data_IF_685931619577
#
_entry.id   IF_685931619577
#
_cell.length_a   1.000
_cell.length_b   1.000
_cell.length_c   1.000
_cell.angle_alpha   90.00
_cell.angle_beta   90.00
_cell.angle_gamma   90.00
#
_symmetry.space_group_name_H-M   'P 1'
#
loop_
_entity.id
_entity.type
_entity.pdbx_description
1 polymer ?
#
# COMPACT_ATOMS: atom_id res chain seq x y z
N UNK A 1 -14.07 -9.24 16.70
CA UNK A 1 -13.60 -8.40 15.67
C UNK A 1 -13.78 -9.39 14.32
N UNK A 2 -14.73 -8.41 13.58
CA UNK A 2 -15.37 -9.52 12.33
C UNK A 2 -14.13 -9.39 11.13
N UNK A 3 -14.09 -9.89 10.08
CA UNK A 3 -12.84 -10.26 9.40
C UNK A 3 -14.06 -10.79 8.13
N UNK A 4 -15.23 -10.89 8.00
CA UNK A 4 -15.91 -10.85 7.23
C UNK A 4 -16.38 -9.69 6.30
N UNK A 5 -16.44 -8.23 7.43
CA UNK A 5 -16.63 -7.18 6.37
C UNK A 5 -15.24 -6.34 6.06
N UNK A 6 -13.99 -6.87 5.91
CA UNK A 6 -13.16 -6.61 5.14
C UNK A 6 -13.31 -6.80 3.97
N UNK A 7 -13.18 -5.34 3.38
CA UNK A 7 -13.13 -5.07 2.10
C UNK A 7 -12.30 -4.53 1.15
N UNK A 8 -10.97 -4.41 1.87
CA UNK A 8 -9.92 -3.30 1.37
C UNK A 8 -8.63 -4.05 2.70
N UNK A 9 -8.00 -4.80 2.66
CA UNK A 9 -7.28 -5.91 3.04
C UNK A 9 -5.82 -5.80 2.09
N UNK A 10 -4.91 -5.43 2.43
CA UNK A 10 -3.04 -5.60 2.55
C UNK A 10 -2.56 -6.20 2.54
N UNK A 11 -1.04 -7.54 2.31
CA UNK A 11 -0.35 -8.22 2.77
C UNK A 11 1.11 -7.88 2.32
N UNK A 12 2.05 -6.94 2.56
CA UNK A 12 3.30 -7.00 2.14
C UNK A 12 4.68 -6.71 3.33
N UNK A 13 5.44 -7.36 2.32
CA UNK A 13 6.64 -7.63 2.78
C UNK A 13 7.72 -7.02 2.26
N UNK A 14 8.48 -6.37 2.39
CA UNK A 14 9.57 -5.62 1.41
C UNK A 14 10.51 -4.64 2.16
N UNK A 15 11.77 -4.39 1.57
CA UNK A 15 12.72 -4.06 2.13
C UNK A 15 12.40 -2.32 2.41
N UNK A 16 12.58 -1.53 3.45
CA UNK A 16 12.76 -0.42 3.57
C UNK A 16 13.83 0.68 2.50
N UNK A 17 12.73 1.19 2.00
CA UNK A 17 14.37 2.04 0.77
C UNK A 17 14.29 3.75 1.07
N UNK A 18 13.40 3.88 2.58
CA UNK A 18 13.32 5.41 2.51
C UNK A 18 13.49 5.47 4.51
N UNK A 19 13.67 6.70 4.67
CA UNK A 19 13.59 7.47 5.72
C UNK A 19 11.73 7.53 6.16
N UNK A 20 11.36 7.63 7.15
CA UNK A 20 9.98 7.71 7.58
C UNK A 20 10.42 9.63 7.45
N UNK A 21 9.51 9.69 6.70
CA UNK A 21 8.67 11.35 6.30
C UNK A 21 7.49 11.74 7.17
N UNK A 22 7.58 12.70 8.15
CA UNK A 22 6.56 13.16 8.75
C UNK A 22 5.28 13.34 7.47
N UNK A 23 3.88 12.88 7.60
CA UNK A 23 3.22 13.17 6.81
C UNK A 23 1.66 14.00 7.26
N UNK A 24 1.34 13.39 8.66
CA UNK A 24 0.31 14.24 9.08
C UNK A 24 -0.23 13.95 10.49
N UNK A 25 -0.63 14.75 11.36
CA UNK A 25 -1.51 14.05 12.20
C UNK A 25 -2.56 14.33 12.64
N UNK A 26 -3.41 13.41 13.40
CA UNK A 26 -4.32 13.51 13.88
C UNK A 26 -4.64 12.96 15.07
N UNK A 27 -5.67 13.75 16.13
CA UNK A 27 -5.76 14.07 17.36
C UNK A 27 -4.53 13.48 18.11
N UNK A 28 -3.76 14.49 17.43
CA UNK A 28 -2.09 14.18 18.39
C UNK A 28 -1.17 13.27 18.12
N UNK A 29 -1.87 12.44 16.98
CA UNK A 29 -0.68 10.98 16.85
C UNK A 29 -0.40 11.56 15.15
N UNK A 30 0.61 11.89 15.18
CA UNK A 30 1.76 11.87 14.15
C UNK A 30 1.66 10.16 12.95
N UNK A 31 1.55 10.58 11.70
CA UNK A 31 1.86 9.80 10.58
C UNK A 31 2.78 9.61 9.70
N UNK A 32 3.68 8.69 9.50
CA UNK A 32 4.85 8.83 9.02
C UNK A 32 4.74 8.02 6.99
N UNK A 33 5.35 8.89 6.63
CA UNK A 33 5.44 8.05 5.11
C UNK A 33 6.48 7.19 4.66
N UNK A 34 6.83 5.92 4.96
CA UNK A 34 7.98 5.33 4.44
C UNK A 34 7.98 4.52 3.20
N UNK A 35 8.94 4.65 2.08
CA UNK A 35 9.03 3.74 0.69
C UNK A 35 9.20 2.28 1.16
N UNK A 36 8.56 1.11 0.67
CA UNK A 36 8.47 -0.39 0.57
C UNK A 36 9.25 -0.83 -0.68
N UNK A 37 10.62 -1.34 -0.91
CA UNK A 37 10.69 -2.29 -2.22
C UNK A 37 10.02 -3.47 -1.74
N UNK A 38 9.02 -4.15 -3.16
CA UNK A 38 8.67 -5.06 -2.68
C UNK A 38 8.86 -5.66 -3.91
N UNK A 39 9.16 -7.35 -3.83
CA UNK A 39 9.45 -7.65 -4.73
C UNK A 39 8.56 -8.59 -5.69
N UNK A 40 7.91 -8.51 -6.77
CA UNK A 40 7.50 -9.50 -7.72
C UNK A 40 7.27 -10.51 -7.69
N UNK A 41 6.89 -11.57 -8.76
CA UNK A 41 7.52 -12.94 -8.82
C UNK A 41 8.54 -13.15 -9.80
N UNK A 42 8.71 -11.84 -10.51
CA UNK A 42 9.56 -11.96 -11.56
C UNK A 42 10.80 -11.12 -10.81
N UNK A 43 11.82 -11.19 -11.43
CA UNK A 43 12.80 -10.00 -10.83
C UNK A 43 12.60 -8.54 -10.88
N UNK A 44 11.82 -8.26 -10.59
CA UNK A 44 11.58 -6.87 -10.84
C UNK A 44 10.70 -6.38 -9.44
N UNK A 45 11.27 -5.08 -8.92
CA UNK A 45 10.31 -5.11 -8.21
C UNK A 45 9.54 -3.51 -7.93
N UNK A 46 8.18 -3.22 -6.99
CA UNK A 46 7.54 -2.20 -6.82
C UNK A 46 7.85 -1.21 -6.08
N UNK A 47 8.04 -0.17 -5.58
CA UNK A 47 8.13 0.83 -4.49
C UNK A 47 6.90 1.36 -4.38
N UNK A 48 6.76 0.71 -2.83
CA UNK A 48 5.12 1.12 -2.35
C UNK A 48 5.05 2.14 -1.26
N UNK A 49 4.58 3.06 -1.34
CA UNK A 49 4.60 4.19 -0.03
C UNK A 49 3.65 3.85 0.80
N UNK A 50 3.43 3.46 2.07
CA UNK A 50 3.34 3.15 3.29
C UNK A 50 2.99 4.40 4.36
N UNK A 51 1.67 3.98 4.77
CA UNK A 51 1.96 5.31 5.94
C UNK A 51 1.55 4.60 7.14
N UNK A 52 2.24 5.28 8.18
CA UNK A 52 2.47 4.67 9.50
C UNK A 52 2.24 5.22 10.60
N UNK A 53 1.65 5.03 11.87
CA UNK A 53 1.42 5.99 12.82
C UNK A 53 2.59 5.62 13.75
N UNK A 54 2.81 6.75 14.73
CA UNK A 54 4.18 7.10 15.20
C UNK A 54 3.86 5.71 16.59
N UNK A 55 3.02 5.32 17.16
CA UNK A 55 2.43 4.12 17.76
C UNK A 55 2.77 2.72 17.36
N UNK A 56 2.70 2.78 15.67
CA UNK A 56 3.18 1.55 15.63
C UNK A 56 4.43 1.55 15.13
N UNK A 57 5.32 2.50 14.93
CA UNK A 57 6.60 2.70 15.22
C UNK A 57 7.30 2.32 16.17
N UNK A 58 6.80 2.49 17.23
CA UNK A 58 7.49 2.05 18.54
C UNK A 58 7.88 0.33 18.19
N UNK A 59 8.87 0.36 18.45
CA UNK A 59 9.44 -1.19 18.75
C UNK A 59 9.53 -2.11 17.96
N UNK A 60 10.15 -0.92 16.53
CA UNK A 60 9.89 -1.93 15.17
C UNK A 60 11.03 -1.05 14.30
N UNK A 61 12.31 -1.83 13.97
CA UNK A 61 13.39 -1.55 13.46
C UNK A 61 12.78 -1.21 11.91
N UNK A 62 12.94 0.56 11.73
CA UNK A 62 12.82 1.00 10.95
C UNK A 62 13.66 1.45 9.82
N UNK A 63 15.07 1.20 10.15
CA UNK A 63 16.23 1.35 9.27
C UNK A 63 16.06 0.79 8.15
N UNK A 64 17.09 1.86 7.06
CA UNK A 64 17.19 1.64 5.74
C UNK A 64 17.71 -0.03 5.20
N UNK A 65 17.01 -0.69 4.45
CA UNK A 65 17.66 -2.22 3.84
C UNK A 65 17.03 -2.93 4.87
N UNK A 66 16.47 -2.56 6.38
CA UNK A 66 15.34 -3.58 6.60
C UNK A 66 14.27 -4.12 6.58
N UNK A 67 14.13 -5.42 6.50
CA UNK A 67 12.60 -6.16 6.13
C UNK A 67 11.43 -5.64 7.17
N UNK A 68 10.75 -5.60 6.17
CA UNK A 68 9.40 -5.26 7.36
C UNK A 68 8.06 -5.69 6.42
N UNK A 69 7.35 -6.67 7.18
CA UNK A 69 5.91 -7.29 7.08
C UNK A 69 4.70 -6.00 7.71
N UNK A 70 3.95 -5.95 6.98
CA UNK A 70 2.99 -4.99 7.47
C UNK A 70 1.36 -5.49 6.95
N UNK A 71 0.03 -5.56 7.50
CA UNK A 71 -1.59 -5.86 6.85
C UNK A 71 -1.82 -4.52 7.29
N UNK A 72 -2.42 -3.99 6.38
CA UNK A 72 -3.11 -2.62 6.41
C UNK A 72 -4.22 -2.36 4.65
N UNK A 73 -4.56 -1.19 4.50
CA UNK A 73 -5.74 -0.79 3.74
C UNK A 73 -5.10 0.17 2.78
N UNK A 74 -5.37 -0.33 1.67
CA UNK A 74 -5.50 0.74 0.43
C UNK A 74 -5.73 2.07 0.85
N UNK A 75 -5.74 3.03 0.68
CA UNK A 75 -5.72 4.66 0.99
C UNK A 75 -5.93 5.23 -0.05
N UNK A 76 -6.28 6.12 -0.59
CA UNK A 76 -6.53 7.27 -1.76
C UNK A 76 -6.42 8.59 -1.17
N UNK A 77 -5.72 9.60 -1.61
CA UNK A 77 -5.88 11.19 -0.84
C UNK A 77 -5.60 11.76 -2.07
N UNK A 78 -5.75 13.09 -1.84
CA UNK A 78 -5.68 14.36 -2.95
C UNK A 78 -4.40 14.99 -2.54
N UNK A 79 -3.40 14.85 -2.95
CA UNK A 79 -2.54 16.03 -2.80
C UNK A 79 -2.01 17.26 -3.58
N UNK A 80 -1.89 18.45 -3.28
CA UNK A 80 -1.88 19.81 -4.11
C UNK A 80 -0.41 19.60 -4.81
N UNK A 81 0.09 19.49 -5.90
CA UNK A 81 1.31 19.84 -6.55
C UNK A 81 1.64 20.55 -7.66
N UNK A 82 2.34 21.44 -7.55
CA UNK A 82 2.31 22.81 -8.63
C UNK A 82 0.47 23.41 -9.25
N UNK A 83 -0.34 23.18 -7.65
CA UNK A 83 -1.61 24.09 -8.16
C UNK A 83 -2.25 22.87 -8.58
N UNK A 84 -2.02 21.85 -8.79
CA UNK A 84 -2.97 20.88 -8.95
C UNK A 84 -2.95 19.72 -8.33
N UNK A 85 -4.08 19.38 -8.17
CA UNK A 85 -4.80 18.22 -7.17
C UNK A 85 -4.27 17.27 -7.99
N UNK A 86 -3.69 15.93 -7.34
CA UNK A 86 -2.78 14.47 -7.56
C UNK A 86 -3.26 13.39 -6.96
N UNK A 87 -3.79 12.50 -7.47
CA UNK A 87 -4.35 11.22 -6.35
C UNK A 87 -2.86 10.81 -6.15
N UNK A 88 -2.83 10.15 -4.71
CA UNK A 88 -1.66 9.65 -4.56
C UNK A 88 -2.56 8.59 -3.63
N UNK A 89 -2.04 7.59 -3.75
CA UNK A 89 -2.10 6.08 -3.28
C UNK A 89 -1.22 5.84 -1.65
N UNK A 90 -1.71 4.96 -1.13
CA UNK A 90 -0.84 4.53 -0.01
C UNK A 90 -1.27 3.47 0.38
N UNK A 91 -0.29 2.30 1.05
CA UNK A 91 -0.93 1.40 1.88
C UNK A 91 -0.92 2.22 3.73
N UNK A 92 -2.26 2.14 4.35
CA UNK A 92 -2.26 2.48 6.05
C UNK A 92 -2.14 1.52 6.89
N UNK A 93 -0.70 1.67 7.39
CA UNK A 93 -0.78 0.27 8.31
C UNK A 93 -1.25 -0.31 9.23
N UNK A 94 -1.78 -1.20 9.63
CA UNK A 94 -2.97 -1.76 10.49
C UNK A 94 -2.13 -2.09 11.58
N UNK A 95 -0.98 -2.91 11.33
CA UNK A 95 -0.26 -3.79 11.97
C UNK A 95 1.10 -4.17 11.53
N UNK A 96 1.55 -3.99 12.34
CA UNK A 96 3.31 -4.80 11.72
C UNK A 96 3.40 -6.06 12.07
N UNK A 97 3.59 -7.23 11.50
CA UNK A 97 3.60 -8.75 11.65
C UNK A 97 5.09 -8.78 11.40
N UNK A 98 5.59 -10.26 11.46
CA UNK A 98 6.42 -11.25 11.44
C UNK A 98 6.80 -11.56 10.27
N UNK A 99 7.03 -11.62 8.98
CA UNK A 99 7.75 -12.02 7.71
C UNK A 99 7.43 -13.44 7.91
N UNK A 100 6.72 -14.60 7.07
CA UNK A 100 6.68 -15.73 7.43
C UNK A 100 7.48 -16.63 6.15
N UNK A 101 8.68 -17.03 6.62
CA UNK A 101 9.47 -17.54 5.27
C UNK A 101 8.61 -18.37 4.30
N UNK A 102 8.75 -18.76 3.28
CA UNK A 102 8.51 -18.92 2.44
C UNK A 102 6.50 -19.18 1.70
N UNK A 103 6.34 -17.89 2.79
CA UNK A 103 4.82 -17.47 2.62
C UNK A 103 4.98 -16.15 1.44
N UNK A 104 3.84 -16.27 0.35
CA UNK A 104 3.60 -14.86 -0.67
C UNK A 104 3.34 -14.05 0.30
N UNK A 105 3.81 -12.76 0.60
CA UNK A 105 3.69 -11.38 1.12
C UNK A 105 3.29 -10.27 0.09
N UNK A 106 2.92 -10.66 -1.13
CA UNK A 106 2.18 -9.18 -1.54
C UNK A 106 1.01 -9.94 -2.22
N UNK A 107 0.05 -9.66 -1.25
CA UNK A 107 -1.45 -9.76 -1.61
C UNK A 107 -2.19 -8.85 -1.05
N UNK A 108 -3.26 -8.67 -1.86
CA UNK A 108 -4.13 -7.36 -2.09
C UNK A 108 -5.50 -8.13 -1.84
N UNK A 109 -6.32 -7.80 -1.44
CA UNK A 109 -8.03 -8.29 -1.22
C UNK A 109 -8.38 -7.09 -1.26
N UNK A 110 -9.23 -6.68 -2.59
CA UNK A 110 -10.43 -5.73 -2.00
C UNK A 110 -11.59 -5.77 -3.05
N UNK A 111 -12.62 -5.36 -2.42
CA UNK A 111 -14.00 -5.59 -2.61
C UNK A 111 -15.13 -4.09 -3.04
N UNK A 112 -15.37 -3.92 -3.84
CA UNK A 112 -16.26 -2.74 -3.92
C UNK A 112 -16.91 -2.89 -5.59
N UNK A 113 -17.31 -1.67 -5.60
CA UNK A 113 -18.02 -1.40 -7.09
C UNK A 113 -17.64 -0.82 -8.19
N UNK A 114 -17.86 -1.09 -9.18
CA UNK A 114 -17.35 -0.48 -10.24
C UNK A 114 -17.79 0.68 -10.96
N UNK A 115 -17.55 1.68 -10.68
CA UNK A 115 -17.62 2.96 -11.20
C UNK A 115 -18.27 3.57 -12.48
N UNK A 116 -17.07 2.49 -13.79
CA UNK A 116 -18.19 2.95 -14.78
C UNK A 116 -17.30 1.26 -15.61
N UNK A 117 -18.14 1.91 -16.88
CA UNK A 117 -17.76 0.39 -17.86
C UNK A 117 -16.25 -0.17 -17.77
N UNK A 118 -15.38 -1.11 -17.69
CA UNK A 118 -14.57 -1.63 -18.08
C UNK A 118 -13.93 -1.32 -19.37
N UNK A 119 -12.79 -0.99 -19.77
CA UNK A 119 -12.19 -0.71 -20.72
C UNK A 119 -11.19 -1.82 -21.26
N UNK A 120 -11.76 -2.49 -22.37
CA UNK A 120 -10.69 -3.69 -22.75
C UNK A 120 -9.24 -2.92 -23.72
N UNK A 121 -8.68 -2.87 -23.65
CA UNK A 121 -7.13 -2.55 -24.70
C UNK A 121 -5.70 -3.84 -24.50
N UNK A 122 -5.49 -3.44 -25.55
CA UNK A 122 -4.22 -4.69 -26.09
C UNK A 122 -2.83 -3.99 -26.51
N UNK A 123 -2.16 -4.39 -25.47
CA UNK A 123 -0.76 -3.67 -25.56
C UNK A 123 -0.16 -3.92 -26.68
N UNK A 124 1.19 -3.11 -26.87
CA UNK A 124 1.74 -3.83 -28.24
C UNK A 124 2.29 -5.01 -28.37
N UNK A 125 2.52 -5.24 -27.38
CA UNK A 125 3.70 -6.79 -27.04
C UNK A 125 2.20 -7.66 -27.32
N UNK A 126 1.17 -7.79 -27.28
CA UNK A 126 -0.04 -8.15 -27.54
C UNK A 126 -0.98 -8.75 -26.44
N UNK A 127 -0.37 -8.16 -24.90
CA UNK A 127 -1.38 -8.40 -23.92
C UNK A 127 -2.59 -7.52 -23.99
N UNK A 128 -3.86 -8.76 -23.54
CA UNK A 128 -5.06 -8.31 -23.54
C UNK A 128 -5.13 -7.50 -21.46
N UNK A 129 -5.83 -6.78 -21.82
CA UNK A 129 -5.80 -5.64 -20.36
C UNK A 129 -7.25 -5.26 -20.33
N UNK A 130 -7.59 -5.25 -18.78
CA UNK A 130 -9.29 -4.73 -18.87
C UNK A 130 -8.43 -3.69 -17.80
N UNK A 131 -9.20 -2.48 -18.27
CA UNK A 131 -8.57 -1.40 -17.09
C UNK A 131 -10.57 -1.17 -16.28
N UNK A 132 -10.21 -1.30 -15.02
CA UNK A 132 -11.39 -0.88 -14.22
C UNK A 132 -10.88 0.53 -13.04
N UNK A 133 -12.64 0.67 -12.09
CA UNK A 133 -11.96 1.90 -11.48
C UNK A 133 -13.18 1.08 -10.52
N UNK A 134 -12.35 0.99 -9.56
CA UNK A 134 -13.53 0.09 -8.04
C UNK A 134 -13.29 1.00 -7.14
N UNK A 135 -14.39 1.20 -6.52
CA UNK A 135 -14.76 2.32 -5.27
C UNK A 135 -14.42 1.42 -4.04
N UNK A 136 -13.73 1.32 -3.59
CA UNK A 136 -13.70 0.18 -2.14
C UNK A 136 -13.97 1.63 -0.92
N UNK A 137 -15.18 0.91 0.08
CA UNK A 137 -15.34 1.72 1.15
C UNK A 137 -14.28 1.83 2.08
#
# INVERSE_FOLDING_TARGET
>A
MSFEFDNNRVYLCGKVVSNPEFSHEVYGEGFYEINLEVNRLSEQYDIIPITISERLMKGVNLGLGGTLAIVGQFRSYNKMVDNKSKLMLTVFVREVVEPVEGQNCNIIELEGYLCKTPVYRMTPFKREICDMLLAVN
#
